data_IF_623433041962
#
_entry.id   IF_623433041962
#
_cell.length_a   1.000
_cell.length_b   1.000
_cell.length_c   1.000
_cell.angle_alpha   90.00
_cell.angle_beta   90.00
_cell.angle_gamma   90.00
#
_symmetry.space_group_name_H-M   'P 1'
#
loop_
_entity.id
_entity.type
_entity.pdbx_description
1 polymer ?
#
# COMPACT_ATOMS: atom_id res chain seq x y z
N UNK A 1 -6.81 12.82 -1.19
CA UNK A 1 -6.30 11.98 -2.44
C UNK A 1 -7.04 12.15 -3.52
N UNK A 2 -6.76 12.58 -4.55
CA UNK A 2 -7.71 12.80 -5.48
C UNK A 2 -8.16 11.36 -6.14
N UNK A 3 -9.42 11.30 -7.09
CA UNK A 3 -9.93 10.17 -7.31
C UNK A 3 -9.43 9.68 -9.00
N UNK A 4 -7.55 10.15 -9.11
CA UNK A 4 -6.47 10.30 -10.21
C UNK A 4 -5.66 9.26 -9.17
N UNK A 5 -6.12 8.90 -8.68
CA UNK A 5 -4.92 7.96 -7.55
C UNK A 5 -5.58 6.61 -7.55
N UNK A 6 -7.42 6.89 -7.08
CA UNK A 6 -7.45 5.58 -6.97
C UNK A 6 -7.47 4.42 -7.92
N UNK A 7 -7.55 2.69 -7.74
CA UNK A 7 -7.41 1.91 -8.26
C UNK A 7 -8.52 2.19 -9.42
N UNK A 8 -8.68 1.41 -10.56
CA UNK A 8 -9.83 1.02 -11.24
C UNK A 8 -11.01 0.75 -10.92
N UNK A 9 -11.16 -0.23 -10.12
CA UNK A 9 -11.74 -0.77 -9.25
C UNK A 9 -12.60 -0.32 -8.11
N UNK A 10 -12.28 1.41 -8.16
CA UNK A 10 -12.82 2.13 -6.79
C UNK A 10 -13.01 3.61 -7.74
N UNK A 11 -13.18 3.18 -8.82
CA UNK A 11 -13.32 4.51 -10.07
C UNK A 11 -12.11 5.27 -10.52
N UNK A 12 -10.93 4.92 -9.70
CA UNK A 12 -10.26 5.88 -10.40
C UNK A 12 -9.50 5.55 -12.12
N UNK A 13 -8.47 6.04 -12.63
CA UNK A 13 -8.25 5.75 -14.17
C UNK A 13 -7.85 4.26 -14.61
N UNK A 14 -8.12 3.97 -15.59
CA UNK A 14 -7.80 2.23 -16.06
C UNK A 14 -6.48 2.52 -16.33
N UNK A 15 -5.68 2.74 -15.81
CA UNK A 15 -4.21 2.33 -16.18
C UNK A 15 -3.67 2.40 -14.94
N UNK A 16 -4.57 2.81 -13.45
CA UNK A 16 -4.18 2.24 -12.29
C UNK A 16 -4.98 1.24 -12.00
N UNK A 17 -4.68 -0.33 -12.83
CA UNK A 17 -5.51 -1.11 -11.84
C UNK A 17 -4.80 -1.54 -10.77
N UNK A 18 -5.78 -2.28 -10.11
CA UNK A 18 -4.92 -2.56 -8.60
C UNK A 18 -4.20 -3.88 -8.75
N UNK A 19 -2.54 -4.20 -8.72
CA UNK A 19 -1.60 -4.92 -8.36
C UNK A 19 -1.93 -5.54 -7.39
N UNK A 20 -2.46 -6.76 -6.57
CA UNK A 20 -2.30 -6.96 -5.42
C UNK A 20 -1.03 -7.47 -5.18
N UNK A 21 -0.20 -8.02 -6.13
CA UNK A 21 1.04 -8.62 -6.15
C UNK A 21 1.86 -7.52 -5.50
N UNK A 22 2.35 -6.55 -6.36
CA UNK A 22 3.02 -5.60 -6.16
C UNK A 22 2.91 -5.17 -4.99
N UNK A 23 1.79 -4.91 -4.48
CA UNK A 23 1.39 -4.42 -2.50
C UNK A 23 1.97 -5.41 -2.46
N UNK A 24 1.59 -6.86 -1.88
CA UNK A 24 2.23 -7.84 -1.11
C UNK A 24 3.34 -7.84 -1.07
N UNK A 25 4.13 -8.09 -1.79
CA UNK A 25 5.62 -7.77 -2.38
C UNK A 25 6.36 -6.52 -1.28
N UNK A 26 5.30 -5.42 -1.96
CA UNK A 26 6.21 -4.30 -0.96
C UNK A 26 6.11 -4.78 0.52
N UNK A 27 4.92 -4.98 0.66
CA UNK A 27 4.56 -5.27 2.29
C UNK A 27 5.35 -6.28 2.78
N UNK A 28 5.86 -7.81 1.96
CA UNK A 28 6.51 -8.41 2.69
C UNK A 28 8.04 -7.89 3.04
N UNK A 29 8.58 -7.18 1.94
CA UNK A 29 9.79 -6.43 2.04
C UNK A 29 10.27 -5.80 2.89
N UNK A 30 9.19 -4.92 3.55
CA UNK A 30 8.78 -4.32 4.37
C UNK A 30 8.63 -4.68 5.82
N UNK A 31 8.52 -5.77 5.97
CA UNK A 31 7.97 -6.55 6.99
C UNK A 31 8.78 -6.45 8.61
N UNK A 32 9.85 -6.43 8.56
CA UNK A 32 10.36 -5.88 9.61
C UNK A 32 10.60 -4.31 10.08
N UNK A 33 10.55 -3.47 9.52
CA UNK A 33 10.21 -2.03 9.32
C UNK A 33 8.51 -2.21 9.81
N UNK A 34 7.93 -2.79 9.65
CA UNK A 34 6.29 -2.90 10.00
C UNK A 34 6.56 -3.34 11.41
N UNK A 35 6.60 -4.14 11.74
CA UNK A 35 7.23 -4.60 12.70
C UNK A 35 7.78 -3.91 13.97
N UNK A 36 8.98 -3.09 13.81
CA UNK A 36 9.86 -1.90 14.39
C UNK A 36 8.81 -0.80 14.61
N UNK A 37 8.34 -0.62 13.50
CA UNK A 37 7.14 0.17 14.14
C UNK A 37 5.49 -0.01 14.96
N UNK A 38 5.19 -1.25 14.82
CA UNK A 38 4.43 -1.91 15.74
C UNK A 38 5.01 -1.72 16.73
N UNK A 39 5.60 -1.96 17.71
CA UNK A 39 6.54 -2.12 18.59
C UNK A 39 6.81 -0.70 18.98
N UNK A 40 6.77 0.62 18.45
CA UNK A 40 7.22 1.76 18.69
C UNK A 40 6.22 2.26 19.75
N UNK A 41 6.67 2.59 21.00
CA UNK A 41 6.43 3.46 22.09
C UNK A 41 6.90 4.59 21.82
N UNK A 42 5.84 5.69 21.59
CA UNK A 42 6.34 7.11 21.39
C UNK A 42 6.46 7.67 22.92
N UNK A 43 7.89 8.13 23.04
CA UNK A 43 8.30 8.69 24.32
C UNK A 43 7.37 10.39 25.01
#
# INVERSE_FOLDING_TARGET
>A
VGVEYLPAEYGGPATNVLDTNLIFNHLSQSADYLEQLQQYKKR
#
